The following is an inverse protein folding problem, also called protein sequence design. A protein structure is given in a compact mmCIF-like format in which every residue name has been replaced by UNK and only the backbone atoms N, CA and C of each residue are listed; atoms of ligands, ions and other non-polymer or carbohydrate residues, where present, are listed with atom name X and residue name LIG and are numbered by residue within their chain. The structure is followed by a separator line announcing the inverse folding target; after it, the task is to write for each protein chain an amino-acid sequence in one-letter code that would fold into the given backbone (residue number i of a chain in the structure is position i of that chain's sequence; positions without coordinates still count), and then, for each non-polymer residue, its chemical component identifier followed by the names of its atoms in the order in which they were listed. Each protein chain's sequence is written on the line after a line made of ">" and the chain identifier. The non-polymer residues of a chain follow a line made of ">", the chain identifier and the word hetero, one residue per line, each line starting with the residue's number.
data_IF_946808565612
#
_entry.id   IF_946808565612
#
_cell.length_a   1.000
_cell.length_b   1.000
_cell.length_c   1.000
_cell.angle_alpha   90.00
_cell.angle_beta   90.00
_cell.angle_gamma   90.00
#
_symmetry.space_group_name_H-M   'P 1'
#
loop_
_entity.id
_entity.type
_entity.pdbx_description
1 polymer ?
#
# COMPACT_ATOMS: atom_id res chain seq x y z
N UNK A 1 39.85 -25.72 41.69
CA UNK A 1 40.25 -25.11 39.95
C UNK A 1 39.58 -25.49 39.21
N UNK A 2 39.23 -23.95 38.67
CA UNK A 2 37.95 -23.65 37.98
C UNK A 2 37.63 -24.37 36.44
N UNK A 3 36.36 -23.99 35.60
CA UNK A 3 36.24 -23.98 34.34
C UNK A 3 35.24 -24.97 33.52
N UNK A 4 34.13 -24.98 33.08
CA UNK A 4 33.53 -23.38 32.95
C UNK A 4 31.74 -23.88 32.25
N UNK A 5 31.09 -22.37 32.70
CA UNK A 5 29.74 -22.74 32.04
C UNK A 5 29.56 -22.17 30.95
N UNK A 6 29.18 -22.80 29.67
CA UNK A 6 29.20 -22.84 28.29
C UNK A 6 27.97 -21.74 28.08
N UNK A 7 27.91 -20.51 28.26
CA UNK A 7 27.08 -19.68 27.31
C UNK A 7 26.63 -19.51 26.12
N UNK A 8 25.86 -20.16 25.16
CA UNK A 8 25.55 -20.45 24.33
C UNK A 8 24.57 -18.72 23.99
N UNK A 9 25.35 -17.75 23.06
CA UNK A 9 25.06 -16.37 23.26
C UNK A 9 24.25 -16.83 21.51
N UNK A 10 22.83 -17.05 21.73
CA UNK A 10 22.59 -16.72 20.19
C UNK A 10 22.40 -15.07 19.76
N UNK A 11 23.36 -15.25 18.80
CA UNK A 11 23.58 -13.67 18.12
C UNK A 11 22.51 -13.94 17.04
N UNK A 12 21.58 -13.47 17.59
CA UNK A 12 20.22 -13.38 16.17
C UNK A 12 21.11 -12.19 15.43
N UNK A 13 21.68 -12.48 14.35
CA UNK A 13 22.43 -11.40 13.24
C UNK A 13 20.72 -10.59 12.88
N UNK A 14 20.70 -9.50 12.79
CA UNK A 14 19.64 -9.00 11.90
C UNK A 14 20.57 -8.79 11.11
N UNK A 15 20.21 -9.37 9.30
CA UNK A 15 20.62 -9.02 7.84
C UNK A 15 19.52 -7.55 7.64
N UNK A 16 20.16 -7.45 7.87
CA UNK A 16 19.87 -5.86 6.84
C UNK A 16 20.02 -6.44 5.39
N UNK A 17 18.65 -6.86 4.44
CA UNK A 17 18.62 -6.39 3.15
C UNK A 17 19.40 -5.39 2.75
N UNK A 18 19.96 -5.51 2.09
CA UNK A 18 20.34 -4.22 0.82
C UNK A 18 19.09 -4.24 -0.21
N UNK A 19 18.36 -2.97 -0.11
CA UNK A 19 17.37 -2.30 -0.66
C UNK A 19 17.73 -2.74 -2.11
N UNK A 20 17.07 -2.89 -3.09
CA UNK A 20 17.89 -3.12 -4.62
C UNK A 20 17.60 -1.02 -5.08
N UNK A 21 18.28 -1.40 -6.32
CA UNK A 21 18.45 -0.13 -6.53
C UNK A 21 17.08 0.71 -7.25
N UNK A 22 16.52 -0.57 -8.01
CA UNK A 22 15.24 -0.06 -8.40
C UNK A 22 14.15 0.19 -7.25
N UNK A 23 14.13 -0.09 -5.96
CA UNK A 23 13.05 0.51 -5.02
C UNK A 23 13.60 1.99 -4.72
N UNK A 24 14.93 2.27 -4.72
CA UNK A 24 15.75 3.22 -4.29
C UNK A 24 15.17 4.54 -5.54
N UNK A 25 14.86 4.47 -6.59
CA UNK A 25 14.45 4.70 -7.76
C UNK A 25 13.26 5.00 -7.74
N UNK A 26 12.54 4.28 -7.11
CA UNK A 26 10.96 4.63 -7.17
C UNK A 26 10.50 5.57 -5.64
N UNK A 27 11.36 5.20 -4.74
CA UNK A 27 11.33 6.03 -3.29
C UNK A 27 11.82 7.26 -3.72
N UNK A 28 12.95 7.71 -4.48
CA UNK A 28 13.41 9.03 -4.58
C UNK A 28 12.05 10.29 -5.86
N UNK A 29 11.10 9.31 -6.65
CA UNK A 29 10.50 9.84 -7.43
C UNK A 29 9.38 10.12 -6.65
N UNK A 30 8.82 9.03 -5.80
CA UNK A 30 7.64 9.28 -5.11
C UNK A 30 7.61 10.77 -3.99
N UNK A 31 9.18 10.95 -3.65
CA UNK A 31 9.53 12.07 -2.76
C UNK A 31 9.45 13.07 -3.28
N UNK A 32 10.29 13.82 -4.59
CA UNK A 32 10.33 14.85 -4.89
C UNK A 32 9.21 15.70 -5.06
N UNK A 33 8.21 15.25 -5.53
CA UNK A 33 7.21 15.61 -5.84
C UNK A 33 5.47 15.97 -5.08
N UNK A 34 5.38 14.74 -4.14
CA UNK A 34 4.26 14.69 -3.63
C UNK A 34 4.71 14.49 -2.17
N UNK A 35 3.90 15.28 -0.86
CA UNK A 35 4.10 14.83 0.07
C UNK A 35 3.61 13.34 0.89
N UNK A 36 4.14 12.35 0.29
CA UNK A 36 3.86 11.13 0.85
C UNK A 36 4.66 10.59 1.82
N UNK A 37 4.05 10.23 2.74
CA UNK A 37 4.03 10.06 4.48
C UNK A 37 4.04 8.55 4.42
N UNK A 38 5.04 7.91 5.56
CA UNK A 38 5.30 6.19 5.76
C UNK A 38 5.59 5.54 4.27
N UNK A 39 5.94 5.92 3.02
CA UNK A 39 6.68 5.62 2.20
C UNK A 39 5.85 5.43 0.66
N UNK A 40 4.06 5.53 1.14
CA UNK A 40 3.31 5.06 0.59
C UNK A 40 1.62 5.57 0.90
N UNK A 41 1.54 6.57 1.78
CA UNK A 41 0.60 7.46 1.79
C UNK A 41 0.59 8.75 1.15
N UNK A 42 -0.21 9.10 0.34
CA UNK A 42 -0.47 10.60 -0.47
C UNK A 42 -1.61 11.18 0.68
N UNK A 43 -0.91 12.03 1.61
CA UNK A 43 -1.74 12.85 2.67
C UNK A 43 -1.96 14.62 1.90
N UNK A 44 -3.03 14.75 2.04
CA UNK A 44 -3.45 16.14 1.06
C UNK A 44 -2.85 17.42 2.10
N UNK A 45 -2.39 18.32 1.88
CA UNK A 45 -1.96 19.86 2.87
C UNK A 45 -2.82 19.89 3.90
N UNK A 46 -4.09 19.57 4.16
CA UNK A 46 -5.24 20.07 5.24
C UNK A 46 -5.53 18.56 5.76
N UNK A 47 -5.09 17.33 5.55
CA UNK A 47 -5.85 16.36 6.11
C UNK A 47 -4.86 16.23 7.67
N UNK A 48 -5.75 15.84 8.59
CA UNK A 48 -4.98 14.80 10.07
C UNK A 48 -3.93 13.66 9.80
N UNK A 49 -2.82 13.61 9.79
CA UNK A 49 -2.06 12.37 9.75
C UNK A 49 -2.54 11.02 10.47
N UNK A 50 -3.85 10.77 10.82
CA UNK A 50 -4.35 9.69 11.62
C UNK A 50 -5.42 8.74 10.23
N UNK A 51 -5.38 7.47 10.28
CA UNK A 51 -6.14 7.35 9.98
C UNK A 51 -7.64 6.83 10.09
N UNK A 52 -8.85 7.80 9.63
CA UNK A 52 -9.12 8.18 9.71
C UNK A 52 -10.23 8.16 11.06
N UNK A 53 -9.71 8.80 11.82
CA UNK A 53 -10.01 8.12 13.50
C UNK A 53 -11.25 9.35 13.90
N UNK A 54 -11.20 9.91 12.95
CA UNK A 54 -12.89 11.03 13.40
C UNK A 54 -13.14 10.36 11.73
N UNK A 55 -14.65 11.01 11.70
CA UNK A 55 -15.82 10.40 10.74
C UNK A 55 -15.69 10.44 9.44
N UNK A 56 -14.30 10.58 8.72
CA UNK A 56 -13.68 11.03 7.46
C UNK A 56 -14.00 10.33 6.47
N UNK A 57 -14.62 10.18 5.60
CA UNK A 57 -14.99 9.90 3.87
C UNK A 57 -14.33 8.67 3.82
N UNK A 58 -15.30 7.25 4.72
CA UNK A 58 -15.68 6.40 4.47
C UNK A 58 -16.63 6.13 2.87
N UNK A 59 -15.95 5.57 1.94
CA UNK A 59 -17.20 4.94 0.97
C UNK A 59 -18.29 4.69 1.60
N UNK A 60 -19.34 5.64 0.63
CA UNK A 60 -20.67 5.27 1.36
C UNK A 60 -21.06 3.74 0.90
N UNK A 61 -21.89 3.24 2.23
CA UNK A 61 -22.26 1.61 1.84
C UNK A 61 -21.30 1.07 1.74
N UNK A 62 -20.15 0.93 2.04
CA UNK A 62 -18.89 0.22 1.66
C UNK A 62 -18.71 0.18 0.25
N UNK A 63 -19.40 0.70 -0.78
CA UNK A 63 -19.33 0.67 -2.16
C UNK A 63 -18.39 1.38 -3.05
N UNK A 64 -17.00 0.70 -3.32
CA UNK A 64 -15.87 1.84 -3.94
C UNK A 64 -15.96 1.51 -5.23
N UNK A 65 -16.33 2.36 -5.79
CA UNK A 65 -16.53 2.58 -7.43
C UNK A 65 -14.90 2.55 -7.84
N UNK A 66 -14.74 1.65 -9.11
CA UNK A 66 -13.14 1.35 -9.36
C UNK A 66 -12.91 1.81 -10.75
N UNK A 67 -11.90 1.87 -11.56
CA UNK A 67 -11.45 1.56 -12.89
C UNK A 67 -10.30 0.87 -12.64
N UNK A 68 -9.93 0.11 -13.97
CA UNK A 68 -8.56 -0.19 -14.17
C UNK A 68 -7.78 0.94 -15.70
N UNK A 69 -6.74 1.34 -15.67
CA UNK A 69 -6.69 2.27 -16.71
C UNK A 69 -5.90 1.30 -17.31
N UNK A 70 -5.54 1.65 -18.96
CA UNK A 70 -4.81 0.73 -19.42
C UNK A 70 -3.53 0.55 -19.22
N UNK A 71 -2.69 1.04 -18.30
CA UNK A 71 -1.40 1.45 -18.30
C UNK A 71 -1.37 -0.14 -16.83
N UNK A 72 -2.66 -0.21 -16.41
CA UNK A 72 -2.44 -1.72 -15.24
C UNK A 72 -3.27 -2.61 -15.54
N UNK A 73 -3.35 -2.74 -17.09
CA UNK A 73 -4.15 -3.83 -17.55
C UNK A 73 -3.14 -5.52 -17.34
N UNK A 74 -1.84 -5.23 -17.22
CA UNK A 74 -0.85 -6.26 -17.22
C UNK A 74 -1.24 -6.84 -16.05
N UNK A 75 -1.99 -5.60 -15.12
CA UNK A 75 -2.05 -6.68 -13.74
C UNK A 75 -3.47 -7.30 -13.33
N UNK A 76 -4.45 -6.77 -14.29
CA UNK A 76 -5.34 -7.23 -14.22
C UNK A 76 -5.75 -8.61 -13.34
N UNK A 77 -5.45 -9.57 -13.31
CA UNK A 77 -5.48 -10.69 -12.77
C UNK A 77 -5.51 -10.92 -11.13
N UNK A 78 -4.35 -9.87 -10.97
CA UNK A 78 -3.54 -9.60 -9.66
C UNK A 78 -4.70 -8.67 -8.96
N UNK A 79 -5.37 -7.76 -9.89
CA UNK A 79 -6.23 -6.26 -8.73
C UNK A 79 -6.97 -7.55 -8.68
N UNK A 80 -8.01 -8.25 -9.41
CA UNK A 80 -9.33 -9.11 -9.66
C UNK A 80 -9.66 -9.76 -8.47
N UNK A 81 -8.35 -10.66 -8.03
CA UNK A 81 -7.81 -11.62 -7.46
C UNK A 81 -7.77 -10.64 -5.55
N UNK A 82 -7.24 -9.70 -6.24
CA UNK A 82 -7.47 -9.16 -4.45
C UNK A 82 -8.60 -8.52 -4.15
N UNK A 83 -9.25 -7.92 -5.01
CA UNK A 83 -10.62 -7.43 -5.16
C UNK A 83 -11.49 -8.72 -3.87
N UNK A 84 -11.59 -9.65 -4.93
CA UNK A 84 -12.37 -10.65 -5.16
C UNK A 84 -12.50 -11.12 -3.06
N UNK A 85 -10.84 -11.25 -2.59
CA UNK A 85 -10.11 -11.79 -1.49
C UNK A 85 -10.77 -10.42 -0.50
N UNK A 86 -10.53 -9.37 -0.60
CA UNK A 86 -11.78 -8.32 0.41
C UNK A 86 -13.41 -8.48 0.02
N UNK A 87 -13.71 -8.88 -1.04
CA UNK A 87 -14.88 -9.14 -0.79
C UNK A 87 -15.61 -10.25 -0.01
N UNK A 88 -14.87 -11.02 -0.46
CA UNK A 88 -14.98 -12.48 0.13
C UNK A 88 -14.88 -12.38 1.87
N UNK A 89 -13.80 -11.69 2.53
CA UNK A 89 -13.60 -11.56 3.87
C UNK A 89 -13.82 -10.39 4.57
N UNK A 90 -15.10 -9.17 4.06
CA UNK A 90 -15.21 -8.08 4.91
C UNK A 90 -16.87 -7.87 4.17
N UNK A 91 -17.52 -6.69 4.54
CA UNK A 91 -18.72 -6.33 3.61
C UNK A 91 -18.75 -5.24 2.52
N UNK A 92 -17.64 -4.71 2.28
CA UNK A 92 -16.65 -3.74 1.08
C UNK A 92 -17.27 -4.56 0.04
N UNK A 93 -17.89 -3.34 -1.42
CA UNK A 93 -17.96 -3.86 -2.84
C UNK A 93 -17.52 -3.29 -3.29
N UNK A 94 -16.84 -3.73 -4.62
CA UNK A 94 -15.95 -2.96 -5.37
C UNK A 94 -17.09 -3.37 -7.08
N UNK A 95 -17.48 -2.06 -7.28
CA UNK A 95 -18.29 -1.59 -8.81
C UNK A 95 -17.35 -0.96 -9.68
N UNK A 96 -17.51 -1.41 -10.88
CA UNK A 96 -16.87 -0.77 -11.75
C UNK A 96 -17.54 0.38 -12.64
N UNK A 97 -16.58 1.83 -11.92
CA UNK A 97 -17.03 3.06 -12.35
C UNK A 97 -17.84 3.04 -13.82
N UNK A 98 -18.95 3.86 -13.60
CA UNK A 98 -19.64 4.30 -15.04
C UNK A 98 -19.95 5.89 -15.26
N UNK A 99 -18.26 6.43 -14.73
CA UNK A 99 -18.25 8.00 -14.96
C UNK A 99 -17.96 9.05 -13.41
N UNK A 100 -18.41 8.14 -12.88
CA UNK A 100 -18.12 8.55 -11.47
C UNK A 100 -17.18 9.33 -10.83
N UNK A 101 -17.19 10.86 -10.24
CA UNK A 101 -16.28 11.78 -9.98
C UNK A 101 -15.20 11.27 -9.05
N UNK A 102 -15.71 10.81 -7.54
CA UNK A 102 -15.34 9.90 -6.59
C UNK A 102 -15.03 8.52 -7.04
N UNK A 103 -14.07 7.87 -7.04
CA UNK A 103 -13.67 6.70 -7.58
C UNK A 103 -12.02 6.61 -7.29
N UNK A 104 -12.11 4.85 -7.00
CA UNK A 104 -10.52 4.59 -7.59
C UNK A 104 -9.77 4.30 -8.77
N UNK A 105 -8.76 4.69 -9.10
CA UNK A 105 -8.24 4.07 -10.02
C UNK A 105 -7.18 3.15 -9.94
N UNK A 106 -6.70 2.15 -10.65
CA UNK A 106 -5.35 1.65 -10.59
C UNK A 106 -4.75 1.89 -11.69
N UNK A 107 -3.64 2.37 -11.86
CA UNK A 107 -2.61 2.55 -12.90
C UNK A 107 -1.33 2.12 -12.43
N UNK A 108 -0.90 2.36 -13.74
CA UNK A 108 0.47 2.02 -13.79
C UNK A 108 1.63 2.66 -14.39
N UNK A 109 2.34 3.86 -12.93
CA UNK A 109 3.41 4.91 -13.29
C UNK A 109 4.62 4.81 -13.95
N UNK A 110 5.14 3.69 -14.31
CA UNK A 110 5.86 2.63 -15.09
C UNK A 110 6.37 4.36 -15.85
N UNK A 111 7.19 5.29 -15.72
CA UNK A 111 7.87 6.19 -16.40
C UNK A 111 9.65 5.58 -17.04
#
# INVERSE_FOLDING_TARGET
>A
MMKGIVFALLLSGAFAVPMSPEDIDLEKQLWENENVIEGDILVLPTSERLAALSRASKWPNGIVPYDIDASAEPFRDNIERTIQHIEDNTCIQFKKAQGERSRMTFTNTSS
#
